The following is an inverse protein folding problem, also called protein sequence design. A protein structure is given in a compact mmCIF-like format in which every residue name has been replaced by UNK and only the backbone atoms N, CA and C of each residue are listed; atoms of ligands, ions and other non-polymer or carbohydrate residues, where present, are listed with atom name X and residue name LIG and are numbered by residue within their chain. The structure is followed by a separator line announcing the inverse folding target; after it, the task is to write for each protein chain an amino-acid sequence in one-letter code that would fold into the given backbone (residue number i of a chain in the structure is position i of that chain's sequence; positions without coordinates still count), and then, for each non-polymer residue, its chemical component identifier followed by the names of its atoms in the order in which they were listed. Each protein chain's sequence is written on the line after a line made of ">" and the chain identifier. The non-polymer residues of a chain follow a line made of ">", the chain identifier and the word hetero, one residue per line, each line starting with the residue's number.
data_IF_157432522244
#
_entry.id   IF_157432522244
#
_cell.length_a   1.000
_cell.length_b   1.000
_cell.length_c   1.000
_cell.angle_alpha   90.00
_cell.angle_beta   90.00
_cell.angle_gamma   90.00
#
_symmetry.space_group_name_H-M   'P 1'
#
loop_
_entity.id
_entity.type
_entity.pdbx_description
1 polymer ?
#
# COMPACT_ATOMS: atom_id res chain seq x y z
N UNK A 1 -21.49 -8.35 -2.83
CA UNK A 1 -21.12 -10.32 -2.65
C UNK A 1 -19.61 -10.92 -3.35
N UNK A 2 -19.21 -10.08 -4.47
CA UNK A 2 -18.04 -11.04 -4.99
C UNK A 2 -16.87 -10.93 -4.19
N UNK A 3 -16.32 -9.50 -3.38
CA UNK A 3 -15.44 -9.80 -2.21
C UNK A 3 -15.46 -10.73 -1.27
N UNK A 4 -16.43 -11.41 -0.68
CA UNK A 4 -16.66 -12.63 0.15
C UNK A 4 -16.19 -14.00 -0.63
N UNK A 5 -16.75 -13.89 -1.79
CA UNK A 5 -16.32 -15.17 -2.96
C UNK A 5 -14.91 -15.67 -2.59
N UNK A 6 -14.14 -14.34 -3.22
CA UNK A 6 -12.92 -14.29 -3.40
C UNK A 6 -12.05 -15.03 -2.35
N UNK A 7 -12.59 -14.62 -1.12
CA UNK A 7 -12.05 -15.45 0.42
C UNK A 7 -12.00 -16.81 0.30
N UNK A 8 -13.04 -17.54 -0.10
CA UNK A 8 -13.30 -18.70 -0.33
C UNK A 8 -11.70 -19.61 -1.14
N UNK A 9 -11.09 -18.84 -1.75
CA UNK A 9 -10.30 -19.08 -2.77
C UNK A 9 -8.76 -19.21 -1.86
N UNK A 10 -8.72 -18.63 -0.63
CA UNK A 10 -7.55 -18.19 0.18
C UNK A 10 -7.07 -19.91 0.08
N UNK A 11 -5.26 -19.92 0.29
CA UNK A 11 -4.89 -20.81 0.86
C UNK A 11 -4.75 -21.24 2.20
N UNK A 12 -5.07 -19.96 3.03
CA UNK A 12 -4.96 -20.42 4.61
C UNK A 12 -5.91 -19.83 4.56
N UNK A 13 -6.19 -19.80 6.13
CA UNK A 13 -7.30 -18.60 7.15
C UNK A 13 -6.80 -17.39 7.28
N UNK A 14 -5.05 -17.62 7.67
CA UNK A 14 -4.58 -16.47 7.85
C UNK A 14 -4.47 -15.54 6.58
N UNK A 15 -4.70 -16.17 5.37
CA UNK A 15 -4.32 -14.98 4.19
C UNK A 15 -5.71 -13.99 4.10
N UNK A 16 -5.33 -12.97 3.59
CA UNK A 16 -6.33 -11.88 3.06
C UNK A 16 -7.76 -11.75 4.52
N UNK A 17 -7.07 -11.51 4.88
CA UNK A 17 -7.54 -11.10 6.51
C UNK A 17 -6.56 -10.42 7.40
N UNK A 18 -7.35 -9.81 8.65
CA UNK A 18 -6.36 -8.93 9.47
C UNK A 18 -6.40 -9.20 10.84
N UNK A 19 -7.51 -10.26 10.88
CA UNK A 19 -7.73 -10.95 12.34
C UNK A 19 -8.37 -12.76 12.25
N UNK A 20 -8.21 -13.03 13.23
CA UNK A 20 -8.90 -14.17 12.99
C UNK A 20 -9.54 -14.82 14.22
N UNK A 21 -10.49 -14.85 15.10
CA UNK A 21 -11.39 -15.81 15.75
C UNK A 21 -11.07 -17.14 16.20
N UNK A 22 -10.30 -16.93 17.89
CA UNK A 22 -10.13 -18.55 18.22
C UNK A 22 -11.56 -18.80 18.37
N UNK A 23 -11.80 -20.00 18.54
CA UNK A 23 -13.07 -21.08 18.49
C UNK A 23 -12.97 -21.11 20.48
N UNK A 24 -12.10 -21.15 21.04
CA UNK A 24 -11.92 -21.10 22.53
C UNK A 24 -11.22 -19.65 23.24
N UNK A 25 -12.49 -19.27 24.18
CA UNK A 25 -11.86 -18.00 25.02
C UNK A 25 -12.14 -16.56 24.34
N UNK A 26 -12.81 -16.41 23.44
CA UNK A 26 -12.71 -14.77 22.62
C UNK A 26 -11.43 -14.51 22.44
N UNK A 27 -10.68 -15.17 21.96
CA UNK A 27 -9.36 -14.78 21.62
C UNK A 27 -9.71 -14.18 20.38
N UNK A 28 -8.63 -13.61 19.69
CA UNK A 28 -8.45 -12.52 18.58
C UNK A 28 -6.88 -12.62 17.75
N UNK A 29 -6.34 -13.35 17.35
CA UNK A 29 -5.08 -13.53 16.64
C UNK A 29 -4.71 -12.56 15.70
N UNK A 30 -4.20 -11.50 15.41
CA UNK A 30 -3.74 -10.66 13.96
C UNK A 30 -2.89 -11.60 13.69
N UNK A 31 -3.29 -11.22 11.79
CA UNK A 31 -2.62 -12.02 10.95
C UNK A 31 -1.85 -10.78 10.11
N UNK A 32 -1.18 -9.95 10.61
CA UNK A 32 -0.52 -8.90 9.92
C UNK A 32 0.58 -9.21 9.58
N UNK A 33 0.89 -10.38 10.94
CA UNK A 33 2.88 -10.66 10.25
C UNK A 33 2.95 -11.60 9.20
N UNK A 34 1.35 -12.41 8.97
CA UNK A 34 1.54 -13.18 7.71
C UNK A 34 0.98 -12.70 6.78
N UNK A 35 0.55 -11.36 6.19
CA UNK A 35 -0.26 -10.91 5.75
C UNK A 35 -0.02 -9.41 5.19
N UNK A 36 0.74 -8.78 4.44
CA UNK A 36 0.92 -7.17 5.16
C UNK A 36 0.47 -6.56 4.21
N UNK A 37 -0.77 -6.78 3.59
CA UNK A 37 -1.85 -6.39 2.71
C UNK A 37 -3.05 -5.99 3.54
N UNK A 38 -3.29 -6.83 4.92
CA UNK A 38 -4.17 -6.53 5.63
C UNK A 38 -5.71 -5.36 5.57
N UNK A 39 -4.71 -4.29 5.58
CA UNK A 39 -5.20 -2.81 5.22
C UNK A 39 -6.45 -2.87 4.55
N UNK A 40 -6.70 -3.40 3.19
CA UNK A 40 -8.19 -3.72 2.60
C UNK A 40 -9.38 -4.46 3.19
N UNK A 41 -9.04 -5.56 3.91
CA UNK A 41 -9.74 -6.10 4.59
C UNK A 41 -10.01 -5.19 6.09
N UNK A 42 -9.17 -5.09 6.60
CA UNK A 42 -9.60 -4.26 7.94
C UNK A 42 -9.80 -2.54 7.66
N UNK A 43 -10.02 -1.74 6.28
CA UNK A 43 -10.40 -0.69 6.15
C UNK A 43 -11.93 -1.18 5.84
N UNK A 44 -12.14 -1.87 5.04
CA UNK A 44 -13.74 -2.25 4.84
C UNK A 44 -14.41 -2.77 6.51
N UNK A 45 -13.75 -4.08 6.95
CA UNK A 45 -14.66 -3.94 8.16
C UNK A 45 -14.66 -2.95 9.07
N UNK A 46 -13.96 -1.78 9.26
CA UNK A 46 -13.88 -1.13 10.23
C UNK A 46 -14.77 -0.02 9.60
N UNK A 47 -15.03 0.51 7.98
CA UNK A 47 -16.17 1.36 7.54
C UNK A 47 -17.26 0.81 7.61
N UNK A 48 -17.19 -0.70 7.80
CA UNK A 48 -18.98 -1.77 8.24
C UNK A 48 -19.04 -1.35 9.37
N UNK A 49 -18.53 -1.37 10.78
CA UNK A 49 -18.67 -0.90 12.17
C UNK A 49 -19.06 0.69 12.35
N UNK A 50 -18.36 1.61 11.25
CA UNK A 50 -18.16 2.88 11.44
C UNK A 50 -19.86 3.73 11.68
N UNK A 51 -20.08 4.40 12.82
CA UNK A 51 -21.41 5.25 13.03
C UNK A 51 -21.47 6.23 11.78
N UNK A 52 -19.80 6.74 10.76
CA UNK A 52 -20.28 7.46 9.40
C UNK A 52 -20.98 6.48 8.27
N UNK A 53 -21.26 4.74 8.19
CA UNK A 53 -21.42 4.86 7.38
C UNK A 53 -23.30 4.62 6.98
N UNK A 54 -23.75 4.94 6.03
CA UNK A 54 -24.97 4.50 5.91
C UNK A 54 -25.08 3.55 4.65
N UNK A 55 -26.78 2.93 4.92
CA UNK A 55 -27.02 2.06 4.14
C UNK A 55 -28.08 2.40 3.06
N UNK A 56 -28.49 3.85 3.35
CA UNK A 56 -29.32 4.45 2.06
C UNK A 56 -28.29 5.89 2.05
N UNK A 57 -27.85 5.74 0.49
CA UNK A 57 -27.08 6.98 0.00
C UNK A 57 -27.74 8.13 -0.38
N UNK A 58 -28.88 7.93 -0.85
CA UNK A 58 -29.96 9.84 -1.40
C UNK A 58 -30.75 9.77 0.17
N UNK A 59 -31.47 9.21 1.10
CA UNK A 59 -32.21 9.57 2.37
C UNK A 59 -31.54 10.15 3.52
N UNK A 60 -31.10 11.62 3.57
CA UNK A 60 -30.66 12.00 4.36
C UNK A 60 -32.04 12.50 5.83
N UNK A 61 -32.10 11.34 6.36
CA UNK A 61 -33.21 12.27 7.50
C UNK A 61 -33.62 10.84 8.19
N UNK A 62 -33.67 10.69 9.30
CA UNK A 62 -34.68 10.10 10.28
C UNK A 62 -36.07 11.41 10.60
N UNK A 63 -37.07 10.53 10.90
CA UNK A 63 -38.46 10.75 11.16
C UNK A 63 -38.90 12.68 10.82
N UNK A 64 -37.90 13.55 11.25
CA UNK A 64 -38.41 14.64 11.90
C UNK A 64 -37.85 15.71 10.75
N UNK A 65 -38.70 16.23 9.90
CA UNK A 65 -38.83 17.27 9.04
C UNK A 65 -38.50 17.03 7.25
N UNK A 66 -40.39 16.95 7.21
CA UNK A 66 -39.99 17.20 5.52
C UNK A 66 -40.83 18.82 5.43
N UNK A 67 -39.89 19.52 5.31
CA UNK A 67 -40.06 21.08 5.51
C UNK A 67 -38.62 22.11 5.18
N UNK A 68 -37.55 21.58 4.73
CA UNK A 68 -36.37 22.27 4.02
C UNK A 68 -35.88 21.21 3.13
N UNK A 69 -36.01 20.80 1.91
CA UNK A 69 -35.18 20.26 1.37
C UNK A 69 -34.22 20.36 0.47
N UNK A 70 -32.87 21.15 1.30
CA UNK A 70 -31.91 21.12 0.56
C UNK A 70 -31.27 19.79 0.59
N UNK A 71 -31.31 19.09 -0.56
CA UNK A 71 -30.89 17.99 -1.12
C UNK A 71 -29.58 17.50 0.14
N UNK A 72 -29.59 17.23 0.77
CA UNK A 72 -28.90 16.52 1.66
C UNK A 72 -29.00 15.13 1.21
N UNK A 73 -27.44 14.99 0.71
CA UNK A 73 -27.43 13.16 0.68
C UNK A 73 -26.40 12.95 1.98
N UNK A 74 -27.21 11.29 2.09
CA UNK A 74 -26.47 10.50 3.06
C UNK A 74 -25.07 9.99 3.26
N UNK A 75 -25.08 9.97 2.08
CA UNK A 75 -23.51 9.60 1.46
C UNK A 75 -22.93 10.77 0.95
N UNK A 76 -21.84 11.47 1.62
CA UNK A 76 -20.50 12.24 1.12
C UNK A 76 -19.73 11.19 0.30
N UNK A 77 -19.73 10.37 0.31
CA UNK A 77 -18.55 9.32 0.07
C UNK A 77 -18.82 7.55 0.03
N UNK A 78 -18.00 7.67 -1.46
CA UNK A 78 -18.39 5.74 -1.20
C UNK A 78 -17.04 4.95 -1.89
N UNK A 79 -17.03 4.49 -0.63
CA UNK A 79 -15.96 3.07 -0.74
C UNK A 79 -16.33 2.33 -1.64
N UNK A 80 -15.31 1.80 -2.66
CA UNK A 80 -15.21 0.69 -3.09
C UNK A 80 -14.38 -0.62 -3.03
N UNK A 81 -15.16 -1.79 -1.80
CA UNK A 81 -14.33 -2.63 -1.49
C UNK A 81 -13.63 -3.17 -2.44
N UNK A 82 -12.59 -3.31 -3.05
CA UNK A 82 -11.79 -4.43 -4.15
C UNK A 82 -10.42 -5.06 -3.30
N UNK A 83 -10.36 -6.55 -3.33
CA UNK A 83 -9.10 -7.07 -2.43
C UNK A 83 -8.28 -7.23 -3.81
N UNK A 84 -8.13 -6.92 -4.45
CA UNK A 84 -6.84 -7.45 -5.48
C UNK A 84 -5.58 -7.63 -4.73
N UNK A 85 -5.13 -6.79 -4.25
CA UNK A 85 -3.92 -8.16 -3.03
C UNK A 85 -3.98 -9.33 -2.91
N UNK A 86 -5.20 -9.32 -2.02
CA UNK A 86 -5.58 -10.83 -1.91
C UNK A 86 -6.01 -11.75 -3.75
N UNK A 87 -6.05 -11.45 -4.03
CA UNK A 87 -6.06 -11.86 -5.86
C UNK A 87 -5.05 -12.47 -6.03
N UNK A 88 -3.84 -11.55 -6.14
CA UNK A 88 -2.60 -11.80 -7.01
C UNK A 88 -2.32 -12.72 -6.05
N UNK A 89 -1.65 -12.27 -4.29
CA UNK A 89 -0.74 -12.73 -3.50
C UNK A 89 -1.45 -14.23 -3.09
N UNK A 90 -2.79 -14.65 -2.33
CA UNK A 90 -3.19 -15.66 -1.99
C UNK A 90 -3.88 -16.94 -2.49
N UNK A 91 -4.67 -16.22 -3.69
CA UNK A 91 -5.27 -17.18 -4.86
C UNK A 91 -4.29 -17.34 -5.85
N UNK A 92 -3.63 -16.11 -6.51
CA UNK A 92 -3.29 -16.74 -8.40
C UNK A 92 -1.61 -16.84 -7.78
N UNK A 93 -0.91 -16.33 -6.14
CA UNK A 93 0.70 -16.91 -5.85
C UNK A 93 -0.03 -18.56 -5.28
N UNK A 94 -0.84 -19.23 -5.59
CA UNK A 94 -0.38 -20.47 -5.17
C UNK A 94 -2.36 -21.25 -6.21
N UNK A 95 -1.82 -21.10 -7.42
CA UNK A 95 -2.48 -21.60 -8.64
C UNK A 95 -1.81 -22.58 -9.17
N UNK A 96 -2.58 -23.39 -9.61
CA UNK A 96 -1.19 -24.66 -10.16
C UNK A 96 -1.19 -24.12 -12.02
N UNK A 97 -1.69 -23.42 -12.14
CA UNK A 97 -1.61 -22.69 -13.60
C UNK A 97 -0.82 -21.84 -14.22
N UNK A 98 0.42 -21.61 -15.03
CA UNK A 98 1.19 -19.98 -15.26
C UNK A 98 0.47 -19.03 -14.84
N UNK A 99 0.33 -18.02 -14.24
CA UNK A 99 0.18 -16.44 -14.44
C UNK A 99 1.34 -15.41 -15.07
N UNK A 100 1.34 -15.77 -16.30
CA UNK A 100 2.41 -14.79 -16.33
C UNK A 100 2.44 -13.12 -16.43
N UNK A 101 0.97 -12.44 -15.41
CA UNK A 101 1.65 -11.10 -15.14
C UNK A 101 0.01 -11.53 -13.98
N UNK A 102 0.49 -11.21 -12.70
CA UNK A 102 -0.36 -11.15 -11.37
C UNK A 102 -1.10 -9.88 -11.42
N UNK A 103 -0.36 -8.53 -11.65
CA UNK A 103 -0.80 -7.40 -11.58
C UNK A 103 -1.38 -6.80 -12.53
N UNK A 104 -1.60 -7.77 -13.58
CA UNK A 104 -3.28 -7.76 -15.01
C UNK A 104 -4.22 -7.97 -14.49
N UNK A 105 -4.40 -9.18 -13.81
CA UNK A 105 -5.53 -9.86 -13.42
C UNK A 105 -6.02 -8.86 -11.65
N UNK A 106 -4.90 -7.95 -11.22
CA UNK A 106 -5.24 -6.79 -10.17
C UNK A 106 -6.21 -5.92 -10.87
N UNK A 107 -5.61 -5.25 -12.00
CA UNK A 107 -5.91 -4.19 -12.66
C UNK A 107 -7.19 -4.70 -13.60
N UNK A 108 -7.27 -5.76 -13.91
CA UNK A 108 -8.67 -6.30 -14.22
C UNK A 108 -10.04 -5.98 -13.53
N UNK A 109 -9.61 -6.87 -12.02
CA UNK A 109 -10.52 -6.81 -11.26
C UNK A 109 -11.02 -5.46 -11.06
N UNK A 110 -10.26 -4.52 -10.75
CA UNK A 110 -10.83 -2.90 -10.34
C UNK A 110 -11.17 -2.53 -11.49
N UNK A 111 -10.68 -2.62 -12.93
CA UNK A 111 -12.05 -2.41 -13.85
C UNK A 111 -13.18 -2.81 -14.15
N UNK A 112 -13.36 -4.52 -13.89
CA UNK A 112 -14.55 -4.40 -13.55
C UNK A 112 -15.54 -4.52 -12.51
N UNK A 113 -14.87 -4.19 -11.67
CA UNK A 113 -15.35 -3.46 -10.51
C UNK A 113 -16.09 -1.97 -10.87
N UNK A 114 -15.56 -1.23 -11.46
CA UNK A 114 -16.01 0.19 -12.04
C UNK A 114 -16.94 -0.29 -13.76
N UNK A 115 -16.97 -1.17 -14.19
CA UNK A 115 -18.08 -1.37 -14.56
C UNK A 115 -19.35 -1.92 -14.15
N UNK A 116 -19.00 -2.61 -13.59
CA UNK A 116 -20.20 -3.10 -12.48
C UNK A 116 -21.02 -1.70 -11.87
N UNK A 117 -20.11 -0.73 -11.45
CA UNK A 117 -20.43 0.25 -11.12
C UNK A 117 -21.59 0.99 -11.51
N UNK A 118 -20.82 1.33 -12.92
CA UNK A 118 -21.39 2.28 -13.93
C UNK A 118 -22.79 1.89 -14.36
N UNK A 119 -23.02 0.54 -14.01
CA UNK A 119 -24.01 0.29 -14.87
C UNK A 119 -24.85 -0.13 -13.73
N UNK A 120 -24.79 -1.09 -12.08
CA UNK A 120 -25.55 -1.93 -11.01
C UNK A 120 -26.29 0.10 -10.09
N UNK A 121 -24.96 1.33 -10.58
CA UNK A 121 -25.47 2.57 -9.91
C UNK A 121 -25.16 3.25 -10.03
N UNK A 122 -26.61 4.83 -10.07
CA UNK A 122 -26.29 5.95 -10.45
C UNK A 122 -25.05 6.96 -9.67
N UNK A 123 -24.17 6.09 -8.53
CA UNK A 123 -23.55 7.30 -8.00
C UNK A 123 -22.27 7.39 -8.78
N UNK A 124 -21.46 6.79 -9.45
CA UNK A 124 -20.46 6.98 -10.48
C UNK A 124 -20.70 7.89 -11.60
N UNK A 125 -21.30 7.28 -12.09
CA UNK A 125 -22.04 8.31 -13.27
C UNK A 125 -22.29 9.80 -13.30
N UNK A 126 -22.74 10.10 -11.90
CA UNK A 126 -23.30 11.24 -11.35
C UNK A 126 -22.43 12.28 -11.25
N UNK A 127 -21.47 11.62 -10.22
CA UNK A 127 -20.03 12.24 -10.47
C UNK A 127 -18.50 12.25 -11.07
N UNK A 128 -18.54 11.27 -11.82
CA UNK A 128 -17.41 10.76 -12.62
C UNK A 128 -16.60 10.08 -11.53
N UNK A 129 -17.03 9.61 -10.58
CA UNK A 129 -16.01 8.64 -9.70
C UNK A 129 -15.59 10.17 -8.64
N UNK A 130 -15.18 11.04 -8.73
CA UNK A 130 -15.12 12.10 -7.15
C UNK A 130 -15.46 11.82 -6.18
N UNK A 131 -16.32 11.24 -5.90
CA UNK A 131 -16.68 10.91 -4.25
C UNK A 131 -16.27 9.52 -4.48
N UNK A 132 -15.62 8.98 -4.95
CA UNK A 132 -15.43 7.48 -4.80
C UNK A 132 -14.05 7.35 -4.21
N UNK A 133 -13.55 5.99 -3.27
CA UNK A 133 -12.66 6.15 -2.46
C UNK A 133 -11.80 4.94 -3.09
N UNK A 134 -11.31 4.54 -3.31
CA UNK A 134 -10.13 3.03 -3.47
C UNK A 134 -9.19 2.91 -2.93
N UNK A 135 -8.85 1.91 -2.73
CA UNK A 135 -7.28 1.05 -1.73
C UNK A 135 -6.41 1.10 -3.04
N UNK A 136 -4.88 1.17 -2.96
CA UNK A 136 -4.33 0.25 -3.86
C UNK A 136 -3.08 -0.22 -3.18
N UNK A 137 -3.24 -1.00 -2.19
CA UNK A 137 -2.54 -1.54 -0.70
C UNK A 137 -1.26 -2.19 -1.49
N UNK A 138 -1.18 -3.04 -2.76
CA UNK A 138 -0.08 -4.14 -2.90
C UNK A 138 1.12 -3.32 -3.52
N UNK A 139 2.43 -3.55 -3.86
CA UNK A 139 3.46 -3.35 -3.75
C UNK A 139 3.06 -2.31 -5.09
N UNK A 140 3.67 -1.61 -5.63
CA UNK A 140 3.48 -0.32 -6.48
C UNK A 140 2.55 0.51 -6.35
N UNK A 141 1.35 0.03 -5.64
CA UNK A 141 0.33 1.01 -5.32
C UNK A 141 -0.36 1.31 -6.48
N UNK A 142 -0.90 2.67 -7.05
CA UNK A 142 -2.29 2.70 -7.97
C UNK A 142 -1.55 2.89 -8.68
N UNK A 143 0.39 2.83 -9.12
CA UNK A 143 0.91 2.42 -10.72
C UNK A 143 -0.06 1.56 -11.68
N UNK A 144 -0.86 0.72 -11.19
CA UNK A 144 -1.55 0.01 -12.12
C UNK A 144 -3.17 -0.21 -12.08
N UNK A 145 -3.58 1.24 -11.54
CA UNK A 145 -5.01 1.81 -11.30
C UNK A 145 -5.68 1.24 -12.93
N UNK A 146 -6.80 1.15 -13.35
CA UNK A 146 -7.23 1.46 -14.21
C UNK A 146 -7.37 3.06 -14.37
N UNK A 147 -7.16 3.63 -15.35
CA UNK A 147 -6.84 5.19 -16.04
C UNK A 147 -8.09 5.91 -14.98
N UNK A 148 -9.14 5.36 -15.55
CA UNK A 148 -10.72 6.11 -14.92
C UNK A 148 -10.64 5.89 -13.70
N UNK A 149 -10.28 5.08 -13.08
CA UNK A 149 -10.34 5.10 -11.40
C UNK A 149 -9.46 5.72 -10.83
N UNK A 150 -8.19 5.74 -11.15
CA UNK A 150 -6.77 7.18 -10.76
C UNK A 150 -7.22 8.38 -11.24
N UNK A 151 -7.87 8.86 -12.63
CA UNK A 151 -7.85 10.61 -12.96
C UNK A 151 -9.04 10.52 -11.84
N UNK A 152 -9.86 10.12 -12.06
CA UNK A 152 -11.11 10.93 -11.01
C UNK A 152 -11.41 10.18 -9.54
N UNK A 153 -11.17 9.62 -8.84
CA UNK A 153 -11.54 9.09 -7.94
C UNK A 153 -10.47 9.55 -6.41
N UNK A 154 -10.92 9.48 -5.32
CA UNK A 154 -9.83 9.46 -4.10
C UNK A 154 -8.51 8.08 -4.54
N UNK A 155 -7.81 7.54 -4.14
CA UNK A 155 -6.72 6.84 -3.93
C UNK A 155 -6.10 7.00 -2.51
N UNK A 156 -6.62 5.74 -1.87
CA UNK A 156 -5.39 5.25 -0.84
C UNK A 156 -4.76 4.77 -1.22
N UNK A 157 -3.12 4.57 -0.98
CA UNK A 157 -2.48 3.84 -1.17
C UNK A 157 -1.21 3.55 -0.49
N UNK A 158 -0.59 2.36 -0.46
CA UNK A 158 0.99 2.11 0.74
C UNK A 158 1.86 3.33 -0.38
N UNK A 159 2.22 3.21 -1.85
CA UNK A 159 3.09 3.72 -2.81
C UNK A 159 2.91 5.07 -3.16
N UNK A 160 3.52 5.69 -2.79
CA UNK A 160 3.33 7.54 -3.22
C UNK A 160 4.80 7.26 -4.08
N UNK A 161 4.89 7.08 -5.04
CA UNK A 161 5.63 8.09 -5.97
C UNK A 161 4.89 8.98 -6.71
N UNK A 162 5.75 10.20 -6.52
CA UNK A 162 5.57 11.45 -6.94
C UNK A 162 6.47 11.27 -8.73
N UNK A 163 5.49 11.67 -9.62
CA UNK A 163 6.02 12.16 -10.66
C UNK A 163 6.81 13.45 -10.75
N UNK A 164 8.30 12.90 -10.83
CA UNK A 164 9.15 14.29 -11.27
C UNK A 164 8.43 15.20 -12.30
N UNK A 165 8.08 16.29 -11.67
CA UNK A 165 8.10 17.35 -12.73
C UNK A 165 9.23 17.54 -13.36
N UNK A 166 9.52 17.63 -14.74
CA UNK A 166 10.59 17.74 -15.14
C UNK A 166 11.32 18.97 -14.91
N UNK A 167 12.11 18.86 -13.82
CA UNK A 167 13.10 19.96 -13.07
C UNK A 167 13.85 20.82 -14.65
N UNK A 168 13.96 20.52 -15.49
CA UNK A 168 14.60 21.14 -16.77
C UNK A 168 13.72 21.84 -17.51
N UNK A 169 12.84 23.27 -16.68
CA UNK A 169 13.05 24.11 -17.45
C UNK A 169 12.29 24.76 -19.05
N UNK A 170 11.51 23.75 -19.17
CA UNK A 170 11.03 23.33 -20.46
C UNK A 170 9.29 23.11 -20.32
N UNK A 171 8.41 24.32 -20.60
CA UNK A 171 7.27 24.24 -20.61
C UNK A 171 6.38 22.63 -20.80
N UNK A 172 6.59 21.63 -20.35
CA UNK A 172 6.23 20.74 -20.68
C UNK A 172 5.69 19.72 -18.65
N UNK A 173 5.23 20.45 -18.18
CA UNK A 173 4.31 19.31 -17.37
C UNK A 173 3.02 18.59 -18.55
N UNK A 174 3.61 18.13 -18.97
CA UNK A 174 2.84 17.30 -20.38
C UNK A 174 2.89 15.89 -19.50
N UNK A 175 1.73 15.62 -18.97
CA UNK A 175 1.15 14.39 -18.63
C UNK A 175 1.95 13.28 -19.65
N UNK A 176 2.64 12.59 -19.24
CA UNK A 176 3.40 11.43 -19.29
C UNK A 176 2.75 10.58 -20.04
N UNK A 177 2.03 9.55 -21.12
CA UNK A 177 0.81 8.58 -21.41
C UNK A 177 1.42 7.47 -20.78
N UNK A 178 2.41 7.60 -19.93
CA UNK A 178 2.87 5.63 -19.21
C UNK A 178 2.74 6.25 -17.61
N UNK A 179 2.62 5.54 -16.97
CA UNK A 179 3.01 5.41 -15.76
C UNK A 179 4.64 4.89 -15.70
N UNK A 180 4.95 5.37 -14.68
CA UNK A 180 6.71 4.96 -14.59
C UNK A 180 7.03 3.82 -14.14
N UNK A 181 8.23 3.07 -15.56
CA UNK A 181 8.65 1.98 -15.52
C UNK A 181 8.47 1.13 -13.69
N UNK A 182 8.15 0.41 -14.01
CA UNK A 182 7.92 -0.61 -12.52
C UNK A 182 9.12 -0.60 -12.45
N UNK A 183 9.43 -0.79 -10.99
CA UNK A 183 10.70 -0.49 -9.89
C UNK A 183 10.68 -2.20 -9.26
N UNK A 184 9.74 -3.05 -9.80
CA UNK A 184 9.91 -4.41 -8.99
C UNK A 184 10.85 -5.54 -9.70
N UNK A 185 11.36 -6.24 -8.97
CA UNK A 185 12.02 -7.57 -10.12
C UNK A 185 11.48 -8.51 -10.27
N UNK A 186 10.01 -8.85 -10.22
CA UNK A 186 9.27 -9.66 -10.26
C UNK A 186 8.50 -9.31 -11.11
N UNK A 187 8.71 -10.36 -12.02
CA UNK A 187 7.92 -10.33 -13.24
C UNK A 187 6.39 -10.27 -13.34
N UNK A 188 5.81 -11.15 -12.30
CA UNK A 188 4.96 -11.27 -11.90
C UNK A 188 3.87 -10.18 -11.61
N UNK A 189 4.37 -9.22 -11.21
CA UNK A 189 3.75 -8.11 -10.67
C UNK A 189 4.40 -7.03 -11.33
N UNK A 190 5.49 -6.85 -12.37
CA UNK A 190 6.12 -5.69 -13.33
C UNK A 190 4.91 -5.20 -14.36
N UNK A 191 3.81 -4.24 -13.59
CA UNK A 191 3.43 -3.48 -14.64
C UNK A 191 3.64 -3.01 -15.96
N UNK A 192 4.80 -2.84 -16.42
CA UNK A 192 5.46 -2.43 -17.56
C UNK A 192 5.69 -3.54 -18.78
N UNK A 193 5.91 -4.81 -18.14
CA UNK A 193 5.67 -5.99 -19.09
C UNK A 193 4.40 -6.43 -19.47
N UNK A 194 3.28 -5.72 -20.86
CA UNK A 194 2.32 -6.48 -20.88
C UNK A 194 2.35 -7.76 -21.67
N UNK A 195 1.12 -8.48 -21.54
CA UNK A 195 0.66 -9.66 -21.79
C UNK A 195 -0.38 -9.82 -22.97
N UNK A 196 0.51 -10.14 -24.18
CA UNK A 196 0.18 -10.49 -25.68
C UNK A 196 -0.64 -11.47 -26.06
N UNK A 197 -1.73 -11.83 -26.42
CA UNK A 197 -2.12 -13.40 -26.35
C UNK A 197 -3.30 -13.58 -25.99
N UNK A 198 -3.22 -12.57 -24.85
CA UNK A 198 -5.01 -13.13 -23.93
C UNK A 198 -6.07 -12.89 -25.17
N UNK A 199 -7.11 -13.82 -25.08
CA UNK A 199 -7.72 -14.06 -25.88
C UNK A 199 -8.79 -12.60 -25.23
N UNK A 200 -9.28 -12.92 -23.88
CA UNK A 200 -10.06 -12.05 -23.56
C UNK A 200 -9.53 -10.49 -23.19
N UNK A 201 -8.35 -10.01 -23.47
CA UNK A 201 -7.82 -8.95 -23.46
C UNK A 201 -7.04 -8.17 -24.97
N UNK A 202 -7.62 -8.65 -25.97
CA UNK A 202 -6.98 -8.57 -27.16
C UNK A 202 -6.44 -7.31 -27.63
N UNK A 203 -5.37 -7.40 -27.75
CA UNK A 203 -3.99 -5.84 -27.27
C UNK A 203 -3.51 -5.66 -26.11
N UNK A 204 -3.45 -6.43 -25.76
CA UNK A 204 -2.66 -6.13 -24.29
C UNK A 204 -3.37 -5.37 -22.74
N UNK A 205 -3.04 -5.71 -21.60
CA UNK A 205 -3.61 -5.44 -21.06
C UNK A 205 -3.31 -3.58 -20.18
N UNK A 206 -2.02 -3.63 -20.87
CA UNK A 206 -1.63 -2.01 -20.15
C UNK A 206 -2.38 -0.64 -20.81
N UNK A 207 -3.23 -0.77 -21.84
CA UNK A 207 -4.15 0.31 -22.26
C UNK A 207 -5.04 0.67 -21.22
N UNK A 208 -5.23 -0.13 -20.04
CA UNK A 208 -5.96 0.00 -18.97
C UNK A 208 -5.41 1.25 -17.77
N UNK A 209 -4.06 1.37 -18.19
CA UNK A 209 -3.56 1.94 -16.62
C UNK A 209 -2.47 3.16 -17.43
N UNK A 210 -2.52 3.49 -18.91
CA UNK A 210 -1.93 4.07 -19.80
C UNK A 210 -2.50 5.87 -19.27
N UNK A 211 -1.93 6.58 -19.31
CA UNK A 211 -2.27 8.14 -19.29
C UNK A 211 -2.25 9.08 -17.60
N UNK A 212 -1.81 7.69 -16.62
CA UNK A 212 -1.73 8.60 -15.46
C UNK A 212 -0.46 8.59 -14.65
N UNK A 213 0.01 8.99 -13.55
CA UNK A 213 1.22 8.67 -12.65
C UNK A 213 0.60 7.62 -11.55
N UNK A 214 1.55 7.29 -10.53
CA UNK A 214 1.39 6.70 -9.49
C UNK A 214 0.81 7.14 -8.33
N UNK A 215 0.72 8.42 -8.04
CA UNK A 215 0.29 9.71 -6.89
C UNK A 215 0.26 11.20 -7.18
N UNK A 216 -0.65 11.63 -7.17
CA UNK A 216 -1.36 12.58 -7.05
C UNK A 216 -1.45 13.35 -5.53
N UNK A 217 -0.63 14.17 -5.04
CA UNK A 217 -0.78 14.49 -3.44
C UNK A 217 -1.94 15.76 -3.49
N UNK A 218 -2.66 16.06 -4.62
CA UNK A 218 -3.77 16.95 -4.57
C UNK A 218 -4.87 15.85 -4.28
N UNK A 219 -5.24 15.23 -4.70
CA UNK A 219 -5.93 13.64 -3.85
C UNK A 219 -6.18 12.57 -3.51
N UNK A 220 -4.24 12.20 -3.72
CA UNK A 220 -4.56 10.60 -3.09
C UNK A 220 -3.91 10.57 -1.80
N UNK A 221 -3.87 9.74 -0.89
CA UNK A 221 -3.59 9.68 0.01
C UNK A 221 -2.79 8.50 0.55
N UNK A 222 -1.42 8.66 1.05
CA UNK A 222 -0.26 7.42 0.74
C UNK A 222 -1.09 6.80 2.68
N UNK A 223 -0.91 5.97 2.82
CA UNK A 223 -1.76 5.18 4.11
C UNK A 223 -0.48 4.52 4.41
N UNK A 224 -0.08 3.66 5.79
CA UNK A 224 0.43 3.18 6.31
C UNK A 224 0.08 1.76 6.24
N UNK A 225 1.33 0.81 6.27
CA UNK A 225 1.08 -1.08 6.53
C UNK A 225 0.12 -0.67 7.43
N UNK A 226 -0.93 -2.20 7.75
CA UNK A 226 -1.86 -2.81 8.00
C UNK A 226 -0.53 -3.79 9.14
N UNK A 227 -0.14 -3.30 10.54
CA UNK A 227 1.00 -3.94 11.43
C UNK A 227 0.02 -4.25 12.83
N UNK A 228 0.24 -5.52 13.02
CA UNK A 228 -0.21 -6.17 14.46
C UNK A 228 0.64 -5.34 15.45
N UNK A 229 -0.48 -5.17 16.79
CA UNK A 229 -0.33 -4.45 18.06
C UNK A 229 1.19 -5.43 18.40
N UNK A 230 1.17 -6.62 18.48
CA UNK A 230 2.65 -7.23 18.90
C UNK A 230 3.47 -6.44 18.02
N UNK A 231 3.79 -5.94 17.04
CA UNK A 231 5.06 -5.29 16.65
C UNK A 231 4.83 -4.15 17.06
N UNK A 232 4.53 -3.29 18.12
CA UNK A 232 4.51 -1.84 18.48
C UNK A 232 4.15 -1.95 19.88
N UNK A 233 4.65 -3.32 20.33
CA UNK A 233 5.01 -3.21 21.75
C UNK A 233 5.36 -2.15 22.69
N UNK A 234 6.67 -2.24 22.15
CA UNK A 234 7.44 -1.08 22.65
C UNK A 234 7.49 0.23 21.83
N UNK A 235 6.45 0.70 20.90
CA UNK A 235 5.96 2.07 20.30
C UNK A 235 5.90 3.05 21.24
N UNK A 236 6.86 4.14 21.68
CA UNK A 236 6.53 4.85 22.56
C UNK A 236 5.16 5.95 21.88
N UNK A 237 4.94 6.46 20.81
CA UNK A 237 3.47 7.06 20.28
C UNK A 237 2.63 5.57 21.01
N UNK A 238 2.70 4.75 21.17
CA UNK A 238 1.60 3.83 21.59
C UNK A 238 1.77 3.11 23.10
N UNK A 239 2.28 4.13 24.36
CA UNK A 239 2.43 4.41 25.43
C UNK A 239 3.45 3.22 25.86
N UNK A 240 4.18 2.63 25.02
CA UNK A 240 5.31 1.87 25.26
C UNK A 240 6.33 2.78 25.77
N UNK A 241 6.57 1.83 27.07
CA UNK A 241 8.44 2.63 27.91
C UNK A 241 9.51 3.65 27.37
N UNK A 242 9.96 4.32 27.36
CA UNK A 242 10.71 5.29 27.40
C UNK A 242 11.90 4.50 27.81
N UNK A 243 12.99 4.07 26.45
CA UNK A 243 14.36 3.17 26.73
C UNK A 243 14.99 4.37 26.28
N UNK A 244 16.55 3.87 27.16
CA UNK A 244 17.92 4.38 26.80
C UNK A 244 18.12 4.45 24.80
N UNK A 245 18.26 5.03 24.34
CA UNK A 245 18.64 5.34 22.70
C UNK A 245 20.05 5.04 22.79
N UNK A 246 20.73 3.63 22.52
CA UNK A 246 22.11 2.93 22.87
C UNK A 246 22.36 2.38 21.14
N UNK A 247 21.38 2.59 20.12
CA UNK A 247 21.91 2.58 18.60
C UNK A 247 21.70 3.75 18.12
N UNK A 248 23.11 3.94 17.67
CA UNK A 248 22.70 5.29 16.84
C UNK A 248 21.82 5.46 15.47
N UNK A 249 22.15 3.91 14.75
CA UNK A 249 21.38 4.29 13.85
C UNK A 249 20.91 2.31 13.32
N UNK A 250 19.51 2.74 12.80
CA UNK A 250 19.41 0.88 12.61
C UNK A 250 18.53 0.82 11.33
N UNK A 251 18.98 0.22 10.23
CA UNK A 251 18.31 -1.05 9.30
C UNK A 251 18.52 -2.32 9.49
N UNK A 252 17.27 -2.88 9.58
CA UNK A 252 16.90 -4.27 9.81
C UNK A 252 15.95 -4.56 9.06
N UNK A 253 16.49 -5.47 7.30
CA UNK A 253 15.64 -5.79 6.46
C UNK A 253 16.12 -6.89 5.75
N UNK A 254 15.75 -6.66 4.72
CA UNK A 254 15.92 -7.50 3.25
C UNK A 254 17.01 -6.61 2.56
N UNK A 255 18.58 -7.22 2.66
CA UNK A 255 19.62 -6.20 2.31
C UNK A 255 19.36 -6.38 0.61
N UNK A 256 18.95 -7.35 0.27
CA UNK A 256 19.03 -7.82 -1.13
C UNK A 256 20.33 -8.38 -1.47
N UNK A 257 21.40 -8.82 -0.73
CA UNK A 257 22.47 -9.45 -1.12
C UNK A 257 22.05 -10.35 -1.89
N UNK A 258 21.36 -11.52 -2.18
CA UNK A 258 20.75 -12.33 -3.29
C UNK A 258 19.95 -12.20 -4.22
N UNK A 259 19.56 -10.28 -4.84
CA UNK A 259 18.54 -10.16 -5.75
C UNK A 259 19.22 -9.09 -6.40
N UNK A 260 18.78 -9.20 -7.42
CA UNK A 260 19.18 -8.64 -8.73
C UNK A 260 18.96 -6.36 -8.23
N UNK A 261 20.05 -5.85 -8.28
CA UNK A 261 20.62 -4.43 -8.31
C UNK A 261 19.17 -3.60 -8.34
N UNK A 262 18.27 -3.74 -9.42
CA UNK A 262 16.59 -3.29 -9.24
C UNK A 262 15.70 -3.41 -7.83
N UNK A 263 16.30 -4.30 -7.06
CA UNK A 263 15.54 -5.02 -5.62
C UNK A 263 15.60 -3.44 -5.08
N UNK A 264 16.24 -2.85 -4.91
CA UNK A 264 16.98 -1.34 -4.17
C UNK A 264 17.75 0.09 -4.83
N UNK A 265 17.78 -0.43 -6.42
CA UNK A 265 18.93 0.20 -6.64
C UNK A 265 20.80 0.33 -6.81
N UNK A 266 20.58 -0.55 -6.43
CA UNK A 266 21.51 -1.42 -5.66
C UNK A 266 21.68 -0.38 -4.06
N UNK A 267 21.50 0.47 -3.60
CA UNK A 267 21.68 1.12 -2.57
C UNK A 267 21.27 0.79 -1.14
N UNK A 268 20.71 -0.87 -1.00
CA UNK A 268 21.01 -1.35 0.23
C UNK A 268 21.97 -2.46 0.27
N UNK A 269 22.39 -2.87 -0.70
CA UNK A 269 23.53 -3.80 -1.39
C UNK A 269 25.22 -2.66 -0.65
N UNK A 270 25.02 -1.80 -1.18
CA UNK A 270 26.14 -0.77 -1.06
C UNK A 270 25.99 -0.34 0.59
N UNK A 271 25.19 0.11 0.74
CA UNK A 271 24.90 0.40 2.80
C UNK A 271 25.48 -0.72 3.50
N UNK A 272 24.83 -1.73 3.04
CA UNK A 272 25.11 -3.11 4.04
C UNK A 272 26.52 -3.14 3.41
N UNK A 273 27.60 -3.35 2.56
CA UNK A 273 29.31 -3.49 2.18
C UNK A 273 29.84 -2.37 2.96
N UNK A 274 29.19 -1.10 2.97
CA UNK A 274 29.62 -0.18 3.40
C UNK A 274 29.87 -0.32 4.83
N UNK A 275 28.55 -0.99 5.87
CA UNK A 275 28.24 -1.10 6.80
C UNK A 275 29.02 -2.20 7.93
N UNK A 276 29.81 -3.21 7.04
CA UNK A 276 30.39 -4.08 7.47
C UNK A 276 31.71 -3.96 7.27
N UNK A 277 32.43 -3.45 5.94
CA UNK A 277 33.55 -3.04 5.92
C UNK A 277 34.21 -1.88 6.78
N UNK A 278 33.77 -1.24 7.32
CA UNK A 278 33.79 0.07 7.72
C UNK A 278 33.39 -0.12 9.12
N UNK A 279 33.02 -1.41 9.35
CA UNK A 279 33.06 -2.26 11.18
C UNK A 279 31.99 -0.96 11.66
N UNK A 280 30.96 -0.63 11.07
CA UNK A 280 30.14 0.45 11.40
C UNK A 280 29.03 0.13 13.21
N UNK A 281 29.14 -1.49 13.28
CA UNK A 281 28.58 -1.87 14.51
C UNK A 281 29.25 -1.69 15.61
N UNK A 282 30.28 -2.02 15.79
CA UNK A 282 31.63 -1.90 16.60
C UNK A 282 32.01 -0.24 17.12
N UNK A 283 32.25 0.40 15.78
CA UNK A 283 32.84 1.69 16.09
C UNK A 283 31.62 2.81 16.45
N UNK A 284 30.65 2.61 16.26
CA UNK A 284 29.19 4.12 15.77
C UNK A 284 28.11 3.56 16.63
N UNK A 285 28.01 2.26 16.92
CA UNK A 285 26.49 1.38 17.24
C UNK A 285 25.61 1.86 16.36
N UNK A 286 26.12 1.75 14.85
CA UNK A 286 25.54 1.59 13.83
C UNK A 286 25.15 0.03 13.21
N UNK A 287 23.93 -0.07 13.43
CA UNK A 287 22.81 -1.30 12.66
C UNK A 287 22.79 -1.43 11.46
N UNK A 288 23.26 -2.47 10.67
CA UNK A 288 22.37 -2.54 9.28
C UNK A 288 22.54 -3.81 9.03
N UNK A 289 21.95 -4.68 8.47
CA UNK A 289 21.88 -5.95 7.80
C UNK A 289 20.53 -6.81 7.85
N UNK A 290 20.46 -8.11 7.90
CA UNK A 290 19.46 -8.81 8.24
C UNK A 290 18.77 -9.34 9.07
N UNK A 291 17.56 -9.69 9.39
CA UNK A 291 17.15 -10.66 10.28
C UNK A 291 18.40 -11.53 11.36
N UNK A 292 18.73 -12.04 10.74
CA UNK A 292 19.85 -13.40 11.03
C UNK A 292 21.38 -12.70 11.72
N UNK A 293 21.77 -11.23 10.52
CA UNK A 293 22.68 -10.51 11.33
C UNK A 293 22.40 -10.05 12.83
N UNK A 294 20.93 -9.08 12.41
CA UNK A 294 20.57 -8.45 13.68
C UNK A 294 19.82 -9.17 14.38
N UNK A 295 20.29 -9.52 15.84
CA UNK A 295 18.62 -10.75 16.27
C UNK A 295 18.49 -9.50 17.49
N UNK A 296 17.89 -10.00 17.93
CA UNK A 296 16.61 -9.48 18.72
C UNK A 296 15.21 -8.91 18.71
N UNK A 297 14.37 -8.38 19.83
CA UNK A 297 13.01 -8.01 19.15
C UNK A 297 13.19 -6.65 18.33
N UNK A 298 12.29 -6.58 17.09
CA UNK A 298 12.47 -5.37 16.35
C UNK A 298 11.81 -4.20 17.05
N UNK A 299 10.48 -4.62 17.53
CA UNK A 299 10.13 -3.35 18.52
C UNK A 299 10.86 -2.50 19.72
N UNK A 300 11.67 -3.61 20.22
CA UNK A 300 12.64 -2.64 20.80
C UNK A 300 13.91 -2.37 20.49
N UNK A 301 14.71 -2.91 19.25
CA UNK A 301 15.35 -2.36 18.38
C UNK A 301 15.17 -1.09 17.92
N UNK A 302 14.03 -1.03 17.60
CA UNK A 302 13.57 0.34 17.17
C UNK A 302 13.04 1.57 18.44
N UNK A 303 12.78 1.09 19.62
CA UNK A 303 13.00 1.71 20.59
C UNK A 303 13.76 2.51 21.12
N UNK A 304 15.07 1.56 20.98
CA UNK A 304 16.63 1.84 21.46
C UNK A 304 17.36 2.78 20.24
N UNK A 305 16.83 2.56 19.31
CA UNK A 305 17.29 3.10 17.71
C UNK A 305 17.02 5.49 18.12
N UNK A 306 18.59 5.92 17.76
CA UNK A 306 17.90 7.30 17.62
C UNK A 306 17.47 7.64 16.62
N UNK A 307 18.26 7.33 15.29
CA UNK A 307 18.28 7.33 14.00
C UNK A 307 17.72 5.64 13.04
N UNK A 308 16.30 5.74 12.35
CA UNK A 308 15.85 4.75 11.81
C UNK A 308 16.20 4.97 10.24
N UNK A 309 17.03 4.37 9.38
CA UNK A 309 17.09 4.17 7.62
C UNK A 309 15.90 3.98 7.10
N UNK A 310 15.31 4.37 6.04
CA UNK A 310 14.22 4.21 5.82
C UNK A 310 14.70 4.17 4.29
N UNK A 311 14.95 2.89 3.22
CA UNK A 311 15.59 2.58 2.27
C UNK A 311 14.83 2.08 1.44
N UNK A 312 14.63 2.71 -0.25
CA UNK A 312 13.57 2.09 -1.31
C UNK A 312 14.02 0.60 -1.11
N UNK A 313 12.94 -0.25 -1.47
CA UNK A 313 13.00 -1.75 -2.18
C UNK A 313 11.97 -1.82 -2.84
N UNK A 314 12.39 -3.31 -3.41
CA UNK A 314 10.81 -3.71 -4.42
C UNK A 314 9.77 -3.28 -4.53
N UNK A 315 9.31 -2.39 -5.07
CA UNK A 315 7.89 -1.22 -4.61
C UNK A 315 7.95 -0.71 -3.33
N UNK A 316 7.20 -1.15 -2.37
CA UNK A 316 6.69 -0.48 -1.25
C UNK A 316 7.67 -1.35 -0.21
N UNK A 317 8.22 -0.15 0.93
CA UNK A 317 8.78 -0.15 2.15
C UNK A 317 7.49 -0.11 2.92
N UNK A 318 7.71 -0.48 4.39
CA UNK A 318 7.01 -0.36 5.27
C UNK A 318 7.73 -0.05 6.39
N UNK A 319 8.92 0.64 6.36
CA UNK A 319 10.10 1.10 7.44
C UNK A 319 9.71 2.63 8.21
N UNK A 320 8.69 3.47 7.31
CA UNK A 320 8.54 4.72 8.17
C UNK A 320 7.81 4.90 9.06
N UNK A 321 6.56 4.38 9.16
CA UNK A 321 6.15 4.24 10.27
C UNK A 321 6.14 3.58 11.46
N UNK A 322 7.53 2.36 11.09
CA UNK A 322 7.44 1.58 12.12
C UNK A 322 8.84 2.35 12.98
N UNK A 323 9.63 3.39 12.19
CA UNK A 323 10.23 4.50 12.73
C UNK A 323 9.77 5.44 13.71
N UNK A 324 8.72 5.75 12.99
CA UNK A 324 7.74 7.29 13.62
C UNK A 324 7.28 7.02 15.26
N UNK A 325 6.53 5.61 14.96
CA UNK A 325 5.62 5.35 15.92
C UNK A 325 6.35 4.96 17.73
N UNK A 326 7.62 4.44 17.16
CA UNK A 326 8.63 4.12 17.99
C UNK A 326 9.59 5.06 18.45
N UNK A 327 9.49 6.33 17.48
CA UNK A 327 10.26 7.74 18.00
C UNK A 327 11.92 7.47 17.70
N UNK A 328 11.89 6.50 16.91
CA UNK A 328 13.18 6.64 16.00
C UNK A 328 12.93 7.62 14.77
N UNK A 329 13.97 8.61 14.64
CA UNK A 329 13.89 9.62 13.33
C UNK A 329 13.87 8.97 11.94
N UNK A 330 13.38 8.76 11.27
CA UNK A 330 13.00 8.34 10.32
C UNK A 330 14.38 9.25 9.28
N UNK A 331 15.11 8.30 8.98
CA UNK A 331 15.83 8.93 7.79
C UNK A 331 15.84 8.11 6.37
N UNK A 332 15.07 9.13 5.83
CA UNK A 332 14.36 8.72 4.31
C UNK A 332 15.41 9.29 3.54
N UNK A 333 15.72 8.15 2.57
CA UNK A 333 17.05 8.54 1.38
C UNK A 333 15.86 7.70 0.50
N UNK A 334 15.40 9.27 -0.40
CA UNK A 334 14.87 9.19 -1.81
C UNK A 334 15.54 10.00 -2.73
N UNK A 335 15.61 9.58 -4.03
CA UNK A 335 15.92 10.20 -4.98
C UNK A 335 16.24 9.06 -6.33
N UNK A 336 16.67 10.12 -7.31
CA UNK A 336 16.75 9.34 -8.39
C UNK A 336 15.33 9.07 -9.30
N UNK A 337 15.10 8.05 -10.52
CA UNK A 337 14.10 7.27 -10.67
C UNK A 337 12.60 6.75 -10.18
N UNK A 338 13.27 6.86 -8.49
CA UNK A 338 12.22 6.43 -7.68
C UNK A 338 12.32 7.62 -6.39
N UNK A 339 11.76 8.72 -6.65
CA UNK A 339 11.20 9.60 -5.14
C UNK A 339 9.97 9.27 -5.22
N UNK A 340 10.18 8.64 -3.36
CA UNK A 340 9.14 8.09 -3.02
C UNK A 340 8.64 8.96 -2.03
N UNK A 341 7.20 8.99 -1.53
CA UNK A 341 6.43 10.09 -0.67
C UNK A 341 6.52 8.72 0.44
N UNK A 342 6.84 9.71 1.19
CA UNK A 342 6.45 8.99 2.86
C UNK A 342 5.27 9.02 3.21
N UNK A 343 4.22 7.95 4.33
CA UNK A 343 2.99 8.28 4.27
C UNK A 343 2.87 9.73 5.20
N UNK A 344 1.76 10.46 4.85
CA UNK A 344 1.38 11.55 5.79
C UNK A 344 2.05 13.09 5.14
N UNK A 345 2.96 12.46 4.12
CA UNK A 345 3.72 13.80 3.93
C UNK A 345 3.04 14.59 2.91
N UNK A 346 1.81 14.77 2.21
CA UNK A 346 1.25 15.42 1.82
C UNK A 346 0.21 16.27 2.85
N UNK A 347 -0.29 15.95 3.69
CA UNK A 347 -0.92 16.14 4.97
C UNK A 347 -0.06 17.79 5.64
N UNK A 348 1.33 17.69 5.73
CA UNK A 348 2.10 17.95 6.44
C UNK A 348 2.57 19.58 6.28
N UNK A 349 1.79 19.97 4.83
CA UNK A 349 1.89 21.43 4.60
C UNK A 349 1.72 22.30 5.07
#
# INVERSE_FOLDING_TARGET
>A
MAPALLLQYRTSKEKCTWRLFGAAGNGTTFTGAAWPYAVEQYFHEALLQSPHRTLDPEEAGGAAGRRLRRRLRAADLFYVPVYASCLMEAVLGYADAPCPSKVQHGAVMYQEALDWLRTAYPFWNRTQGRDHVWLFTHDEGACWAPTEVYRNSIVLTHYGVAQRAATDGGAAAAQLPLPPPSSTTRREFNYSVDVLGDERLPGGWRRLIEGHGCYDASKDLVIPAFRPPAQYHAAMALGGMHRKRDILLLLRGDMGDSRPKAFSGGLRQEVHSLARDKQWASKYSIRVGNTREIEGDYSLLLARSTYCLVLPEDGWVALFEDAVLHGCIPVYVSGGPRDLHAPFASILK
#
